data_IF_566875818872
#
_entry.id   IF_566875818872
#
_cell.length_a   1.000
_cell.length_b   1.000
_cell.length_c   1.000
_cell.angle_alpha   90.00
_cell.angle_beta   90.00
_cell.angle_gamma   90.00
#
_symmetry.space_group_name_H-M   'P 1'
#
loop_
_entity.id
_entity.type
_entity.pdbx_description
1 polymer ?
#
# COMPACT_ATOMS: atom_id res chain seq x y z
N UNK A 1 29.10 -26.95 0.93
CA UNK A 1 27.84 -26.17 0.18
C UNK A 1 27.23 -24.87 0.80
N UNK A 2 27.17 -24.21 0.76
CA UNK A 2 26.84 -22.51 0.73
C UNK A 2 25.58 -22.67 0.92
N UNK A 3 24.80 -22.37 2.16
CA UNK A 3 23.53 -22.55 2.68
C UNK A 3 22.95 -21.76 1.68
N UNK A 4 23.39 -20.69 1.69
CA UNK A 4 22.57 -19.49 0.89
C UNK A 4 22.56 -19.75 -0.80
N UNK A 5 23.91 -20.74 -1.79
CA UNK A 5 23.71 -21.39 -2.80
C UNK A 5 22.31 -22.23 -2.90
N UNK A 6 22.29 -23.07 -1.73
CA UNK A 6 21.72 -24.59 -1.91
C UNK A 6 20.18 -23.72 -1.92
N UNK A 7 19.82 -22.40 -0.95
CA UNK A 7 18.34 -22.01 -1.34
C UNK A 7 18.15 -21.40 -2.52
N UNK A 8 19.63 -20.69 -3.24
CA UNK A 8 18.69 -19.94 -4.04
C UNK A 8 18.73 -21.31 -5.68
N UNK A 9 19.13 -22.36 -5.56
CA UNK A 9 19.46 -23.55 -6.45
C UNK A 9 17.85 -23.98 -6.23
N UNK A 10 17.65 -24.33 -5.30
CA UNK A 10 16.10 -24.81 -4.66
C UNK A 10 15.11 -23.89 -5.08
N UNK A 11 15.04 -22.34 -4.97
CA UNK A 11 14.19 -21.55 -5.45
C UNK A 11 13.77 -21.80 -6.83
N UNK A 12 15.26 -21.32 -7.63
CA UNK A 12 15.38 -21.60 -9.00
C UNK A 12 14.83 -23.14 -9.79
N UNK A 13 14.71 -24.32 -9.00
CA UNK A 13 14.46 -25.40 -9.11
C UNK A 13 12.77 -25.28 -8.98
N UNK A 14 12.45 -25.21 -8.11
CA UNK A 14 11.07 -24.73 -7.67
C UNK A 14 10.72 -24.25 -8.81
N UNK A 15 10.92 -22.77 -9.32
CA UNK A 15 10.23 -21.83 -9.96
C UNK A 15 10.44 -22.37 -11.72
N UNK A 16 11.33 -23.12 -11.89
CA UNK A 16 11.60 -23.77 -12.89
C UNK A 16 10.68 -25.09 -13.36
N UNK A 17 10.18 -25.61 -12.12
CA UNK A 17 9.27 -27.06 -12.04
C UNK A 17 7.94 -26.83 -12.29
N UNK A 18 7.74 -25.76 -11.72
CA UNK A 18 6.41 -25.20 -11.41
C UNK A 18 5.45 -24.56 -12.76
N UNK A 19 6.48 -23.61 -13.12
CA UNK A 19 6.29 -22.34 -14.67
C UNK A 19 4.61 -21.22 -14.25
N UNK A 20 4.25 -21.72 -12.51
CA UNK A 20 3.43 -21.03 -12.62
C UNK A 20 3.89 -19.73 -12.29
N UNK A 21 2.68 -18.14 -12.55
CA UNK A 21 2.65 -16.99 -11.75
C UNK A 21 2.99 -16.93 -10.15
N UNK A 22 4.03 -16.54 -9.60
CA UNK A 22 3.93 -16.75 -7.99
C UNK A 22 2.77 -15.85 -7.41
N UNK A 23 1.72 -16.24 -6.78
CA UNK A 23 0.85 -15.63 -6.03
C UNK A 23 0.76 -14.79 -5.16
N UNK A 24 1.66 -15.38 -3.80
CA UNK A 24 2.10 -14.46 -2.97
C UNK A 24 3.31 -14.73 -2.36
N UNK A 25 3.66 -13.94 -2.20
CA UNK A 25 5.31 -13.49 -1.48
C UNK A 25 4.90 -12.63 0.30
N UNK A 26 5.64 -13.92 0.49
CA UNK A 26 5.70 -13.49 2.29
C UNK A 26 7.25 -12.77 2.65
N UNK A 27 7.84 -11.94 3.19
CA UNK A 27 8.87 -11.66 3.73
C UNK A 27 8.53 -11.54 5.17
N UNK A 28 10.27 -11.85 5.74
CA UNK A 28 9.96 -11.83 7.13
C UNK A 28 11.52 -11.65 7.35
N UNK A 29 12.07 -10.28 7.44
CA UNK A 29 13.37 -10.01 6.78
C UNK A 29 14.08 -10.37 8.82
N UNK A 30 13.29 -10.34 10.01
CA UNK A 30 13.44 -10.66 11.10
C UNK A 30 14.28 -12.20 11.42
N UNK A 31 13.42 -12.56 10.67
CA UNK A 31 13.89 -14.39 10.96
C UNK A 31 14.77 -14.93 9.16
N UNK A 32 14.71 -13.95 8.40
CA UNK A 32 15.38 -14.92 7.18
C UNK A 32 16.02 -13.60 6.78
N UNK A 33 17.46 -13.99 6.56
CA UNK A 33 18.07 -12.63 5.55
C UNK A 33 18.06 -12.20 4.29
N UNK A 34 17.76 -11.38 3.89
CA UNK A 34 17.41 -11.35 2.30
C UNK A 34 18.37 -11.66 1.25
N UNK A 35 19.34 -12.49 1.56
CA UNK A 35 19.76 -13.31 0.55
C UNK A 35 18.96 -14.78 -0.05
N UNK A 36 18.13 -14.76 0.79
CA UNK A 36 17.12 -16.07 0.47
C UNK A 36 15.81 -14.97 -0.42
N UNK A 37 15.69 -13.95 -0.65
CA UNK A 37 14.39 -13.64 -1.13
C UNK A 37 15.06 -12.95 -2.39
N UNK A 38 16.57 -13.30 -2.86
CA UNK A 38 16.99 -13.58 -4.41
C UNK A 38 16.54 -14.01 -5.06
N UNK A 39 15.35 -13.09 -6.26
CA UNK A 39 15.05 -14.10 -7.41
C UNK A 39 13.83 -14.12 -8.18
N UNK A 40 12.90 -13.38 -6.81
CA UNK A 40 11.85 -13.53 -7.51
C UNK A 40 11.60 -11.98 -8.17
N UNK A 41 11.40 -12.19 -9.35
CA UNK A 41 10.76 -10.80 -10.60
C UNK A 41 9.75 -9.98 -10.36
N UNK A 42 8.24 -10.96 -10.32
CA UNK A 42 7.11 -11.26 -10.08
C UNK A 42 5.91 -11.31 -9.21
N UNK A 43 5.09 -11.00 -8.69
CA UNK A 43 3.92 -11.79 -8.03
C UNK A 43 2.62 -10.88 -8.02
N UNK A 44 1.90 -11.81 -7.30
CA UNK A 44 0.43 -11.11 -7.73
C UNK A 44 0.67 -9.96 -6.14
N UNK A 45 0.67 -10.38 -5.17
CA UNK A 45 0.69 -10.38 -3.98
C UNK A 45 1.86 -10.19 -3.02
N UNK A 46 2.42 -9.12 -2.41
CA UNK A 46 3.35 -9.28 -1.31
C UNK A 46 3.06 -8.39 -0.06
N UNK A 47 3.84 -9.58 1.11
CA UNK A 47 3.68 -9.24 2.49
C UNK A 47 4.99 -9.22 2.72
N UNK A 48 4.97 -8.41 3.61
CA UNK A 48 6.25 -7.83 4.54
C UNK A 48 6.16 -7.85 5.66
N UNK A 49 6.50 -8.05 6.78
CA UNK A 49 6.38 -8.52 8.19
C UNK A 49 7.42 -8.68 9.17
N UNK A 50 7.91 -7.61 9.97
CA UNK A 50 8.85 -7.27 10.90
C UNK A 50 8.49 -6.52 12.30
N UNK A 51 9.23 -7.01 12.69
CA UNK A 51 9.39 -5.67 14.07
C UNK A 51 10.56 -4.82 13.81
N UNK A 52 11.91 -5.33 13.02
CA UNK A 52 12.67 -4.18 12.61
C UNK A 52 12.55 -4.03 11.40
N UNK A 53 13.63 -2.57 10.91
CA UNK A 53 13.63 -1.85 9.58
C UNK A 53 14.44 -3.01 9.01
N UNK A 54 14.45 -3.40 7.60
CA UNK A 54 14.91 -3.97 6.57
C UNK A 54 16.13 -2.74 6.22
N UNK A 55 16.85 -3.48 5.63
CA UNK A 55 18.31 -1.92 4.98
C UNK A 55 17.48 -1.25 3.85
N UNK A 56 17.47 0.04 3.81
CA UNK A 56 16.74 0.72 2.67
C UNK A 56 17.19 0.06 1.18
N UNK A 57 18.42 -0.52 1.09
CA UNK A 57 18.91 -0.53 0.27
C UNK A 57 18.35 -2.43 -1.06
N UNK A 58 18.09 -3.02 0.32
CA UNK A 58 16.94 -4.06 -0.05
C UNK A 58 15.51 -3.67 -0.24
N UNK A 59 14.85 -2.80 0.63
CA UNK A 59 13.31 -2.16 0.59
C UNK A 59 13.37 -1.41 -0.90
N UNK A 60 14.02 -0.81 -1.26
CA UNK A 60 14.86 -0.23 -2.72
C UNK A 60 14.58 -1.29 -3.80
N UNK A 61 15.32 -2.08 -3.63
CA UNK A 61 15.13 -2.91 -4.45
C UNK A 61 14.26 -4.09 -4.93
N UNK A 62 13.10 -4.21 -3.54
CA UNK A 62 12.19 -4.86 -3.73
C UNK A 62 11.09 -3.94 -4.39
N UNK A 63 10.97 -2.86 -4.00
CA UNK A 63 10.08 -1.98 -4.49
C UNK A 63 10.28 -1.24 -6.15
N UNK A 64 11.26 -1.23 -6.40
CA UNK A 64 11.44 -0.75 -7.76
C UNK A 64 12.27 -1.75 -8.92
N UNK A 65 12.44 -3.21 -8.36
CA UNK A 65 12.75 -3.92 -9.46
C UNK A 65 11.53 -5.47 -9.20
N UNK A 66 10.81 -5.88 -8.20
CA UNK A 66 9.82 -6.92 -8.26
C UNK A 66 8.94 -5.88 -8.83
N UNK A 67 7.82 -6.73 -9.87
CA UNK A 67 6.76 -6.31 -10.35
C UNK A 67 5.57 -6.67 -9.84
N UNK A 68 4.83 -5.98 -8.85
CA UNK A 68 3.64 -6.95 -8.29
C UNK A 68 2.41 -6.41 -8.43
N UNK A 69 1.82 -7.17 -8.94
CA UNK A 69 0.55 -7.05 -9.77
C UNK A 69 -1.04 -6.55 -8.97
N UNK A 70 -0.74 -7.01 -7.78
CA UNK A 70 -2.11 -6.13 -7.25
C UNK A 70 -1.97 -5.92 -5.77
N UNK A 71 -1.54 -6.34 -4.77
CA UNK A 71 -1.45 -5.96 -3.40
C UNK A 71 -0.18 -6.04 -3.22
N UNK A 72 0.63 -4.64 -2.01
CA UNK A 72 1.50 -4.72 -1.29
C UNK A 72 1.26 -3.96 -0.11
N UNK A 73 1.80 -4.89 0.79
CA UNK A 73 1.32 -4.85 2.29
C UNK A 73 3.10 -4.89 3.20
N UNK A 74 3.39 -3.85 3.68
CA UNK A 74 4.40 -3.27 4.00
C UNK A 74 4.02 -3.39 6.00
N UNK A 75 4.16 -4.08 6.52
CA UNK A 75 4.13 -4.22 8.30
C UNK A 75 5.52 -4.18 8.77
N UNK A 76 6.37 -3.50 8.31
CA UNK A 76 7.70 -3.48 8.94
C UNK A 76 8.09 -2.02 9.25
N UNK A 77 9.13 -1.53 10.45
CA UNK A 77 9.50 0.07 10.15
C UNK A 77 10.33 0.11 8.87
N UNK A 78 10.23 1.29 8.64
CA UNK A 78 10.73 1.61 7.55
C UNK A 78 11.54 3.13 8.03
N UNK A 79 13.16 3.19 7.46
CA UNK A 79 13.83 4.12 7.98
C UNK A 79 13.75 5.32 7.40
N UNK A 80 13.19 6.71 8.37
CA UNK A 80 12.87 7.55 7.79
C UNK A 80 13.58 8.39 6.87
N UNK A 81 14.55 8.02 6.05
CA UNK A 81 15.68 8.61 5.48
C UNK A 81 16.04 7.49 4.15
N UNK A 82 14.29 6.80 3.93
CA UNK A 82 14.28 6.09 2.85
C UNK A 82 13.88 6.67 2.06
N UNK A 83 14.18 6.26 0.74
CA UNK A 83 14.01 6.82 -0.53
C UNK A 83 13.98 5.74 -1.66
N UNK A 84 12.76 5.71 -2.49
CA UNK A 84 12.73 4.78 -3.73
C UNK A 84 12.04 6.12 -5.09
N UNK A 85 12.19 5.33 -5.89
CA UNK A 85 11.34 5.84 -7.22
C UNK A 85 10.11 5.82 -7.15
N UNK A 86 9.28 6.84 -6.54
CA UNK A 86 7.72 6.41 -6.77
C UNK A 86 7.39 6.36 -8.03
N UNK A 87 7.45 6.01 -9.41
CA UNK A 87 7.07 5.39 -10.32
C UNK A 87 7.26 4.23 -10.41
N UNK A 88 7.69 3.40 -9.42
CA UNK A 88 8.28 2.16 -9.55
C UNK A 88 7.00 1.86 -8.44
N UNK A 89 6.10 2.78 -7.52
CA UNK A 89 5.06 2.16 -6.69
C UNK A 89 3.86 1.84 -7.26
N UNK A 90 3.80 0.45 -8.39
CA UNK A 90 2.54 0.38 -9.41
C UNK A 90 2.21 -0.83 -8.76
N UNK A 91 1.02 -1.15 -7.72
CA UNK A 91 0.15 -2.26 -7.49
C UNK A 91 -1.54 -1.46 -7.02
N UNK A 92 -2.24 -2.62 -7.47
CA UNK A 92 -3.58 -1.89 -7.10
C UNK A 92 -4.02 -1.63 -5.95
N UNK A 93 -3.82 -2.46 -4.70
CA UNK A 93 -3.81 -2.35 -3.46
C UNK A 93 -2.11 -2.06 -2.50
N UNK A 94 -2.47 -0.64 -1.54
CA UNK A 94 -1.55 -0.49 -0.65
C UNK A 94 -1.36 -0.41 0.89
N UNK A 95 -0.51 -0.74 1.38
CA UNK A 95 -0.76 -0.71 2.98
C UNK A 95 0.90 -0.83 3.47
N UNK A 96 0.67 0.54 4.13
CA UNK A 96 1.06 0.76 5.17
C UNK A 96 1.17 0.85 6.35
N UNK A 97 1.57 -0.40 7.07
CA UNK A 97 0.87 -0.69 8.88
C UNK A 97 1.55 -0.44 9.57
N UNK A 98 2.97 -0.11 9.62
CA UNK A 98 4.37 -0.13 10.71
C UNK A 98 3.92 1.04 11.15
N UNK A 99 4.72 0.92 12.67
CA UNK A 99 5.11 2.02 13.37
C UNK A 99 5.54 2.87 12.90
N UNK A 100 5.54 4.06 12.92
CA UNK A 100 6.36 5.25 12.31
C UNK A 100 6.53 4.83 10.76
N UNK A 101 5.28 5.14 9.88
CA UNK A 101 5.48 5.56 8.08
C UNK A 101 5.95 6.52 8.04
N UNK A 102 6.86 7.21 8.41
CA UNK A 102 7.36 8.48 7.94
C UNK A 102 7.74 8.76 6.34
N UNK A 103 8.16 7.32 6.12
CA UNK A 103 8.69 7.72 4.58
C UNK A 103 7.55 7.89 3.55
N UNK A 104 6.15 7.92 3.64
CA UNK A 104 4.93 8.24 3.19
C UNK A 104 5.50 9.44 3.47
N UNK A 105 5.81 10.38 2.42
CA UNK A 105 5.99 11.55 2.38
C UNK A 105 4.20 12.06 1.69
N UNK A 106 3.90 13.17 1.05
CA UNK A 106 3.01 13.70 0.34
C UNK A 106 3.55 13.75 -1.28
N UNK A 107 5.18 13.77 -1.47
CA UNK A 107 5.05 13.43 -2.73
C UNK A 107 4.86 11.73 -3.01
N UNK A 108 4.95 11.06 -2.19
CA UNK A 108 4.62 9.48 -1.67
C UNK A 108 3.33 9.44 -2.59
N UNK A 109 2.52 10.10 -1.60
CA UNK A 109 1.02 9.66 -1.56
C UNK A 109 0.79 10.18 -3.06
N UNK A 110 0.94 11.42 -3.47
CA UNK A 110 0.67 11.81 -4.79
C UNK A 110 0.90 10.91 -5.98
N UNK A 111 2.16 10.72 -5.85
CA UNK A 111 2.36 9.34 -6.73
C UNK A 111 1.75 7.95 -6.90
N UNK A 112 0.93 7.55 -5.42
CA UNK A 112 0.49 6.15 -5.52
C UNK A 112 -0.91 6.29 -6.95
N UNK A 113 -1.00 5.39 -7.46
CA UNK A 113 -2.02 5.15 -8.21
C UNK A 113 -2.50 3.82 -8.20
N UNK A 114 -3.08 3.60 -6.89
CA UNK A 114 -3.44 2.65 -6.31
C UNK A 114 -5.69 2.73 -6.09
N UNK A 115 -6.16 1.94 -6.47
CA UNK A 115 -7.17 1.85 -5.91
C UNK A 115 -7.70 1.57 -4.84
N UNK A 116 -6.88 1.28 -3.74
CA UNK A 116 -6.99 1.16 -2.65
C UNK A 116 -6.08 1.33 -1.63
N UNK A 117 -5.77 2.42 -0.94
CA UNK A 117 -4.58 3.33 0.10
C UNK A 117 -4.98 2.47 1.58
N UNK A 118 -4.37 2.03 2.31
CA UNK A 118 -4.54 2.20 3.58
C UNK A 118 -2.35 2.57 4.50
N UNK A 119 -2.83 3.63 5.31
CA UNK A 119 -1.32 4.52 5.59
C UNK A 119 -2.03 4.52 7.30
N UNK A 120 -0.96 3.65 8.01
CA UNK A 120 -1.09 4.07 9.69
C UNK A 120 0.40 4.48 9.98
N UNK A 121 0.43 5.47 11.05
CA UNK A 121 1.46 6.55 11.74
C UNK A 121 1.95 7.52 10.64
N UNK A 122 1.65 8.15 9.77
CA UNK A 122 2.37 8.79 8.95
C UNK A 122 2.12 10.00 9.74
N UNK A 123 3.38 10.95 8.67
CA UNK A 123 3.03 12.26 9.09
C UNK A 123 2.30 13.43 8.09
N UNK A 124 1.48 12.70 7.78
CA UNK A 124 0.75 13.48 6.39
C UNK A 124 -0.76 14.17 7.57
N UNK A 125 -0.87 15.69 6.99
CA UNK A 125 -1.57 16.41 7.46
C UNK A 125 -2.91 16.23 6.59
N UNK A 126 -3.82 17.33 7.10
CA UNK A 126 -5.11 17.22 6.07
C UNK A 126 -4.55 18.29 5.11
N UNK A 127 -4.35 19.01 4.55
CA UNK A 127 -3.96 19.39 3.63
C UNK A 127 -2.69 18.72 2.51
N UNK A 128 -2.15 17.62 2.93
CA UNK A 128 -1.72 16.73 2.34
C UNK A 128 -2.81 15.84 1.70
N UNK A 129 -3.65 15.70 2.77
CA UNK A 129 -4.85 14.71 2.21
C UNK A 129 -5.47 15.38 1.04
N UNK A 130 -5.53 17.18 1.39
CA UNK A 130 -6.72 17.56 0.71
C UNK A 130 -6.27 17.24 -0.83
N UNK A 131 -4.99 17.80 -0.84
CA UNK A 131 -4.14 17.75 -2.09
C UNK A 131 -3.68 16.75 -3.31
N UNK A 132 -4.16 15.65 -2.28
CA UNK A 132 -4.66 14.07 -3.03
C UNK A 132 -5.89 14.46 -3.48
N UNK A 133 -7.38 14.28 -2.56
CA UNK A 133 -8.63 14.68 -2.50
C UNK A 133 -8.67 15.22 -3.94
N UNK A 134 -8.28 16.49 -4.16
CA UNK A 134 -8.33 17.97 -4.78
C UNK A 134 -8.47 17.19 -5.98
N UNK A 135 -6.88 16.53 -6.63
CA UNK A 135 -6.47 15.75 -7.85
C UNK A 135 -7.30 15.13 -8.39
N UNK A 136 -8.02 14.09 -7.14
CA UNK A 136 -8.57 13.23 -7.79
C UNK A 136 -9.79 13.15 -8.33
N UNK A 137 -10.69 14.00 -7.09
CA UNK A 137 -11.33 14.64 -7.12
C UNK A 137 -11.84 15.39 -8.40
N UNK A 138 -11.12 16.24 -8.92
CA UNK A 138 -11.37 16.67 -10.35
C UNK A 138 -10.72 15.86 -11.62
N UNK A 139 -10.02 14.72 -11.55
CA UNK A 139 -9.68 13.76 -12.73
C UNK A 139 -10.66 12.61 -13.02
N UNK A 140 -10.26 12.11 -13.97
CA UNK A 140 -11.13 11.31 -14.83
C UNK A 140 -10.76 10.21 -14.23
N UNK A 141 -9.65 9.85 -13.13
CA UNK A 141 -9.27 8.43 -12.74
C UNK A 141 -10.51 7.77 -12.39
N UNK A 142 -11.42 6.73 -12.67
CA UNK A 142 -12.22 6.12 -11.87
C UNK A 142 -11.61 4.39 -11.05
N UNK A 143 -10.47 4.58 -11.42
CA UNK A 143 -9.72 3.48 -10.26
C UNK A 143 -9.65 3.71 -8.95
N UNK A 144 -9.70 4.84 -8.16
CA UNK A 144 -9.69 4.82 -7.26
C UNK A 144 -10.61 4.81 -5.95
N UNK A 145 -10.86 3.75 -5.35
CA UNK A 145 -11.93 3.46 -4.43
C UNK A 145 -12.06 3.84 -3.07
N UNK A 146 -10.91 3.51 -2.37
CA UNK A 146 -10.97 4.17 -0.77
C UNK A 146 -8.99 4.24 -0.88
N UNK A 147 -9.44 5.59 0.48
CA UNK A 147 -8.12 5.60 1.75
C UNK A 147 -8.54 5.67 2.60
N UNK A 148 -7.71 4.70 4.01
CA UNK A 148 -7.60 5.29 5.14
C UNK A 148 -6.38 5.52 5.09
N UNK A 149 -6.53 6.74 6.37
CA UNK A 149 -5.10 7.35 6.65
C UNK A 149 -5.18 7.47 8.12
N UNK A 150 -4.64 6.59 8.88
CA UNK A 150 -4.09 7.27 10.07
C UNK A 150 -2.32 8.28 10.33
N UNK A 151 -2.67 8.88 11.32
CA UNK A 151 -1.92 9.89 11.02
C UNK A 151 -1.12 9.93 12.62
N UNK A 152 0.33 10.06 13.41
CA UNK A 152 0.51 10.94 14.40
C UNK A 152 0.68 12.64 14.42
N UNK A 153 0.03 13.65 13.77
CA UNK A 153 -0.32 14.61 13.79
C UNK A 153 -1.27 14.97 13.81
N UNK A 154 -1.92 15.98 14.45
CA UNK A 154 -2.66 16.45 14.77
C UNK A 154 -3.84 16.58 13.13
N UNK A 155 -4.99 16.31 12.97
CA UNK A 155 -5.41 16.40 11.13
C UNK A 155 -6.53 17.91 11.47
N UNK A 156 -5.66 18.99 11.91
CA UNK A 156 -6.99 20.13 11.93
C UNK A 156 -6.83 20.75 10.07
N UNK A 157 -8.01 21.47 10.01
CA UNK A 157 -8.09 22.51 8.46
C UNK A 157 -8.50 21.63 7.72
N UNK A 158 -9.38 20.08 7.59
CA UNK A 158 -10.03 19.52 6.42
C UNK A 158 -11.27 20.33 6.35
N UNK A 159 -11.37 20.92 5.06
CA UNK A 159 -12.42 21.54 4.74
C UNK A 159 -13.27 20.85 3.35
N UNK A 160 -14.08 20.37 3.55
CA UNK A 160 -15.08 19.27 2.40
C UNK A 160 -15.94 20.12 1.47
N UNK A 161 -15.93 21.24 2.30
CA UNK A 161 -17.57 21.62 1.87
C UNK A 161 -17.73 22.27 0.59
N UNK A 162 -16.35 22.73 -0.17
CA UNK A 162 -16.05 23.12 -1.55
C UNK A 162 -16.35 22.10 -2.51
N UNK A 163 -16.79 20.90 -2.11
CA UNK A 163 -17.06 19.47 -3.12
C UNK A 163 -18.53 19.22 -3.06
N UNK A 164 -19.03 18.42 -3.72
CA UNK A 164 -20.42 17.99 -4.00
C UNK A 164 -20.53 16.62 -3.99
N UNK A 165 -20.15 16.09 -2.89
CA UNK A 165 -20.07 14.60 -3.15
C UNK A 165 -21.28 13.99 -3.38
N UNK A 166 -21.60 12.81 -3.71
CA UNK A 166 -22.89 12.07 -4.09
C UNK A 166 -23.25 11.50 -2.53
N UNK A 167 -24.79 12.51 -2.18
CA UNK A 167 -25.23 11.88 -1.20
C UNK A 167 -25.36 10.31 -0.50
N UNK A 168 -25.10 10.28 0.62
CA UNK A 168 -25.17 8.99 1.33
C UNK A 168 -26.33 7.93 1.05
N UNK A 169 -25.89 6.76 0.00
CA UNK A 169 -26.85 5.26 -0.38
C UNK A 169 -26.47 4.58 -0.05
N UNK A 170 -27.36 3.87 1.32
CA UNK A 170 -27.09 2.67 1.83
C UNK A 170 -27.37 1.16 0.86
N UNK A 171 -27.80 0.77 0.30
CA UNK A 171 -28.52 0.31 -0.73
C UNK A 171 -27.18 0.06 -1.93
N UNK A 172 -26.50 1.41 -2.68
CA UNK A 172 -25.55 1.16 -3.57
C UNK A 172 -23.84 0.91 -3.01
N UNK A 173 -23.95 1.06 -1.84
CA UNK A 173 -22.55 1.05 -0.62
C UNK A 173 -22.51 -0.52 -0.20
N UNK A 174 -23.74 -1.07 0.32
CA UNK A 174 -24.21 -2.61 0.39
C UNK A 174 -23.57 -3.66 -0.39
N UNK A 175 -23.33 -3.27 -1.56
CA UNK A 175 -22.88 -4.03 -2.86
C UNK A 175 -21.28 -4.33 -2.86
N UNK A 176 -20.61 -2.94 -2.67
CA UNK A 176 -19.36 -2.79 -2.77
C UNK A 176 -18.16 -2.77 -1.65
N UNK A 177 -19.07 -2.80 -0.65
CA UNK A 177 -18.06 -3.03 0.84
C UNK A 177 -17.52 -4.82 0.96
N UNK A 178 -16.79 -4.89 1.04
CA UNK A 178 -16.20 -5.61 1.95
C UNK A 178 -15.99 -5.31 2.78
N UNK A 179 -17.04 -6.14 4.04
CA UNK A 179 -16.70 -5.51 5.07
C UNK A 179 -15.66 -6.08 6.28
N UNK A 180 -14.33 -6.24 5.50
CA UNK A 180 -13.00 -6.67 6.28
C UNK A 180 -12.78 -6.27 7.80
N UNK A 181 -13.96 -7.22 8.50
CA UNK A 181 -13.82 -7.42 9.69
C UNK A 181 -12.82 -7.98 10.70
N UNK A 182 -11.91 -8.40 9.72
CA UNK A 182 -10.49 -9.21 10.84
C UNK A 182 -9.14 -8.55 10.93
N UNK A 183 -9.22 -7.57 10.36
CA UNK A 183 -8.03 -6.37 10.85
C UNK A 183 -7.90 -5.18 11.99
N UNK A 184 -8.97 -5.20 12.34
CA UNK A 184 -8.89 -3.59 13.32
C UNK A 184 -9.61 -4.20 14.62
N UNK A 185 -8.18 -4.85 15.35
CA UNK A 185 -8.31 -4.50 16.86
C UNK A 185 -7.37 -3.78 17.87
N UNK A 186 -7.04 -1.94 17.55
CA UNK A 186 -6.87 -1.09 18.22
C UNK A 186 -7.43 0.00 18.19
N UNK A 187 -8.25 0.56 18.81
CA UNK A 187 -8.96 1.98 18.36
C UNK A 187 -8.04 3.20 19.14
N UNK A 188 -7.53 3.99 18.68
CA UNK A 188 -7.27 5.30 19.14
C UNK A 188 -6.44 5.85 18.19
N UNK A 189 -7.76 7.16 17.58
CA UNK A 189 -6.94 7.94 16.36
C UNK A 189 -6.95 7.48 14.97
N UNK A 190 -7.84 6.70 14.51
CA UNK A 190 -7.62 6.34 12.93
C UNK A 190 -8.69 7.20 12.19
N UNK A 191 -8.18 8.19 11.39
CA UNK A 191 -9.10 9.19 10.59
C UNK A 191 -9.41 7.77 9.27
N UNK A 192 -10.83 7.38 9.62
CA UNK A 192 -10.82 6.36 8.23
C UNK A 192 -11.96 7.47 7.22
N UNK A 193 -11.27 7.72 6.02
CA UNK A 193 -11.87 8.55 5.33
C UNK A 193 -12.25 7.55 4.06
N UNK A 194 -13.51 6.69 4.10
CA UNK A 194 -14.03 6.01 3.35
C UNK A 194 -14.57 7.31 2.24
N UNK A 195 -13.95 7.12 1.45
CA UNK A 195 -14.48 8.28 0.22
C UNK A 195 -14.77 6.98 -0.99
N UNK A 196 -15.83 6.90 -1.30
CA UNK A 196 -16.58 6.37 -2.34
C UNK A 196 -17.13 7.58 -3.34
N UNK A 197 -16.65 8.13 -4.18
CA UNK A 197 -17.28 8.73 -5.42
C UNK A 197 -17.68 7.87 -6.52
N UNK A 198 -18.90 7.88 -7.09
CA UNK A 198 -18.97 7.63 -8.17
C UNK A 198 -19.89 8.24 -8.91
N UNK A 199 -19.47 9.40 -9.92
CA UNK A 199 -20.30 10.08 -10.61
C UNK A 199 -21.40 9.17 -11.16
N UNK A 200 -22.49 8.84 -11.03
CA UNK A 200 -23.00 8.49 -12.37
C UNK A 200 -23.84 9.08 -13.04
N UNK A 201 -22.98 9.78 -14.33
CA UNK A 201 -23.26 10.20 -15.22
C UNK A 201 -22.20 9.40 -16.64
N UNK A 202 -23.25 8.82 -17.27
CA UNK A 202 -23.18 8.02 -18.43
C UNK A 202 -23.48 6.96 -18.52
N UNK A 203 -23.80 6.22 -17.80
CA UNK A 203 -24.98 5.21 -18.14
C UNK A 203 -26.81 5.94 -18.77
N UNK A 204 -26.77 6.49 -19.59
CA UNK A 204 -27.60 7.09 -20.68
C UNK A 204 -27.14 6.04 -22.09
#
# INVERSE_FOLDING_TARGET
MDIQQSVKLGVEYLRNLFTKPILEVFLFPDDIPYSFYIGFKECNNLYMKGEKAMRNENLKNILENVLIKRVCIIQLPVNADFKCNNNALKFNEFSSLAKEAHWITREVLLSLKCSRIHLQHTLLGAHDFMAFFERWYYSNDKHFEVMLLETDKTFNGLNLERFTPIPWDTQLRGQHFFTEKQYYSSVSDMIAFRMFLAQQSLFN
#
